data_IF_698377105841
#
_entry.id   IF_698377105841
#
_cell.length_a   1.000
_cell.length_b   1.000
_cell.length_c   1.000
_cell.angle_alpha   90.00
_cell.angle_beta   90.00
_cell.angle_gamma   90.00
#
_symmetry.space_group_name_H-M   'P 1'
#
loop_
_entity.id
_entity.type
_entity.pdbx_description
1 polymer ?
#
# COMPACT_ATOMS: atom_id res chain seq x y z
N UNK A 1 61.47 41.38 2.52
CA UNK A 1 61.95 41.95 4.37
C UNK A 1 61.24 40.56 5.00
N UNK A 2 61.75 39.48 5.32
CA UNK A 2 62.52 38.55 6.04
C UNK A 2 62.30 39.40 7.50
N UNK A 3 61.67 38.40 7.97
CA UNK A 3 62.56 37.76 9.13
C UNK A 3 61.67 36.17 9.53
N UNK A 4 62.84 35.15 9.39
CA UNK A 4 62.33 34.14 10.34
C UNK A 4 63.02 34.28 11.80
N UNK A 5 62.21 33.67 12.81
CA UNK A 5 63.22 33.09 13.43
C UNK A 5 62.86 31.96 14.49
N UNK A 6 63.32 30.65 14.88
CA UNK A 6 63.79 29.14 15.36
C UNK A 6 63.26 29.78 17.03
N UNK A 7 62.38 28.45 17.24
CA UNK A 7 62.59 27.26 18.44
C UNK A 7 61.64 26.59 18.57
N UNK A 8 61.67 25.63 18.62
CA UNK A 8 61.83 24.14 19.10
C UNK A 8 62.00 23.99 20.29
N UNK A 9 61.03 23.64 20.93
CA UNK A 9 61.25 22.76 22.37
C UNK A 9 60.53 21.73 22.53
N UNK A 10 60.84 20.56 21.88
CA UNK A 10 60.21 19.48 22.50
C UNK A 10 59.57 18.78 24.09
N UNK A 11 58.47 18.54 24.08
CA UNK A 11 57.90 18.10 25.49
C UNK A 11 56.83 17.41 25.40
N UNK A 12 56.89 15.71 26.38
CA UNK A 12 56.56 14.96 26.01
C UNK A 12 55.28 14.80 26.54
N UNK A 13 54.68 13.52 26.10
CA UNK A 13 53.46 12.34 27.38
C UNK A 13 52.52 13.17 27.16
N UNK A 14 51.03 12.73 26.69
CA UNK A 14 50.43 11.30 27.25
C UNK A 14 49.02 10.77 26.16
N UNK A 15 49.04 10.02 25.75
CA UNK A 15 47.96 9.43 25.18
C UNK A 15 46.65 9.56 26.15
N UNK A 16 45.81 10.90 25.35
CA UNK A 16 44.21 10.68 26.06
C UNK A 16 43.40 10.29 24.86
N UNK A 17 42.39 9.03 25.55
CA UNK A 17 41.74 8.14 24.46
C UNK A 17 40.42 9.78 24.26
N UNK A 18 40.15 9.26 23.43
CA UNK A 18 38.54 9.73 22.08
C UNK A 18 37.83 10.12 22.85
N UNK A 19 37.48 11.91 23.19
CA UNK A 19 36.30 12.15 23.90
C UNK A 19 35.40 11.74 22.82
N UNK A 20 33.95 11.44 23.55
CA UNK A 20 32.74 11.32 22.87
C UNK A 20 32.17 12.28 22.63
N UNK A 21 31.49 12.69 21.81
CA UNK A 21 30.74 14.43 21.21
C UNK A 21 29.74 14.04 22.85
N UNK A 22 29.96 15.02 23.73
CA UNK A 22 28.28 15.62 24.58
C UNK A 22 27.18 15.35 23.45
N UNK A 23 26.24 14.80 23.98
CA UNK A 23 25.18 14.59 24.18
C UNK A 23 24.40 15.28 24.82
N UNK A 24 24.28 16.59 24.78
CA UNK A 24 23.75 17.46 25.42
C UNK A 24 22.09 17.04 26.25
N UNK A 25 21.84 16.41 27.11
CA UNK A 25 21.00 16.38 27.87
C UNK A 25 20.39 17.13 28.34
N UNK A 26 19.50 17.81 27.88
CA UNK A 26 18.60 18.72 27.97
C UNK A 26 17.79 18.35 29.43
N UNK A 27 17.71 19.13 30.38
CA UNK A 27 16.59 19.20 31.36
C UNK A 27 15.16 18.55 31.08
N UNK A 28 14.75 17.47 32.25
CA UNK A 28 13.31 16.68 32.18
C UNK A 28 12.08 17.84 32.16
N UNK A 29 11.62 18.21 30.95
CA UNK A 29 10.73 18.90 30.33
C UNK A 29 9.86 17.95 30.34
N UNK A 30 8.11 17.99 31.25
CA UNK A 30 7.07 16.86 31.18
C UNK A 30 7.16 16.20 29.92
N UNK A 31 7.51 15.11 30.08
CA UNK A 31 8.46 14.19 28.65
C UNK A 31 6.91 13.38 28.12
N UNK A 32 6.73 14.16 26.99
CA UNK A 32 5.76 13.59 25.66
C UNK A 32 6.04 12.60 25.60
N UNK A 33 5.71 11.13 25.69
CA UNK A 33 6.27 9.93 24.95
C UNK A 33 6.97 10.11 23.81
N UNK A 34 8.14 9.81 23.24
CA UNK A 34 8.41 9.65 22.01
C UNK A 34 7.65 8.76 21.38
N UNK A 35 7.18 9.21 19.88
CA UNK A 35 6.71 7.95 18.73
C UNK A 35 6.47 6.44 19.39
N UNK A 36 7.86 6.01 18.98
CA UNK A 36 8.33 4.78 19.25
C UNK A 36 8.40 3.69 20.52
N UNK A 37 8.62 5.52 21.57
CA UNK A 37 8.21 4.64 23.10
C UNK A 37 6.59 4.39 23.05
N UNK A 38 5.58 5.22 22.67
CA UNK A 38 4.27 5.19 23.01
C UNK A 38 3.98 3.55 22.03
N UNK A 39 4.20 3.51 21.30
CA UNK A 39 4.16 2.08 20.04
C UNK A 39 4.84 1.39 21.26
N UNK A 40 6.06 0.89 21.77
CA UNK A 40 6.37 -0.09 22.50
C UNK A 40 5.32 -0.27 24.14
N UNK A 41 5.21 0.88 24.43
CA UNK A 41 4.49 1.29 25.82
C UNK A 41 2.53 0.12 25.36
N UNK A 42 2.32 0.59 24.31
CA UNK A 42 0.78 0.44 23.67
C UNK A 42 0.76 -1.01 23.76
N UNK A 43 2.05 -1.53 22.84
CA UNK A 43 2.45 -2.86 22.86
C UNK A 43 2.56 -3.80 23.48
N UNK A 44 3.24 -2.82 25.19
CA UNK A 44 3.04 -4.21 25.96
C UNK A 44 2.23 -4.31 26.74
N UNK A 45 0.82 -3.72 26.70
CA UNK A 45 -0.62 -4.06 26.68
C UNK A 45 -1.21 -4.71 25.87
N UNK A 46 -1.30 -4.24 24.45
CA UNK A 46 -2.04 -5.01 23.48
C UNK A 46 -0.95 -4.79 21.80
N UNK A 47 -0.87 -6.50 22.15
CA UNK A 47 -0.19 -6.43 20.93
C UNK A 47 -1.02 -7.25 19.43
N UNK A 48 -2.23 -6.90 19.64
CA UNK A 48 -2.70 -7.06 18.31
C UNK A 48 -2.28 -6.58 17.01
N UNK A 49 -1.85 -5.20 16.95
CA UNK A 49 -0.94 -4.68 15.89
C UNK A 49 0.70 -4.54 15.67
N UNK A 50 0.96 -4.45 14.68
CA UNK A 50 2.72 -4.22 14.61
C UNK A 50 3.15 -3.12 15.03
N UNK A 51 3.89 -3.02 15.29
CA UNK A 51 4.78 -1.58 14.92
C UNK A 51 4.51 -0.44 13.68
N UNK A 52 4.65 -1.20 13.14
CA UNK A 52 4.69 -0.47 11.26
C UNK A 52 3.48 -0.37 10.87
N UNK A 53 1.96 -0.93 11.65
CA UNK A 53 0.57 -0.13 11.59
C UNK A 53 0.54 1.18 12.46
N UNK A 54 1.08 1.19 13.49
CA UNK A 54 1.05 2.90 14.14
C UNK A 54 1.89 3.99 13.11
N UNK A 55 2.90 3.25 12.63
CA UNK A 55 3.58 4.21 11.54
C UNK A 55 2.82 4.99 10.22
N UNK A 56 2.34 3.46 9.95
CA UNK A 56 1.30 3.91 8.23
C UNK A 56 0.25 4.76 8.71
N UNK A 57 -0.43 4.45 9.92
CA UNK A 57 -1.66 5.05 10.42
C UNK A 57 -1.13 6.58 10.50
N UNK A 58 -0.15 7.00 11.15
CA UNK A 58 0.56 8.47 11.23
C UNK A 58 0.54 9.36 9.99
N UNK A 59 1.09 8.42 8.77
CA UNK A 59 1.58 8.39 7.29
C UNK A 59 0.17 8.61 6.59
N UNK A 60 -0.67 7.70 7.23
CA UNK A 60 -2.04 7.64 6.51
C UNK A 60 -2.70 9.45 6.63
N UNK A 61 -2.48 9.76 8.22
CA UNK A 61 -3.13 11.20 8.95
C UNK A 61 -2.47 12.58 7.70
N UNK A 62 -1.52 12.21 7.93
CA UNK A 62 -0.68 13.31 7.18
C UNK A 62 -1.27 13.06 5.34
N UNK A 63 -1.06 12.12 5.02
CA UNK A 63 -1.49 12.55 3.87
C UNK A 63 -3.24 12.59 3.43
N UNK A 64 -4.11 12.67 4.81
CA UNK A 64 -5.33 12.80 4.52
C UNK A 64 -5.33 14.63 4.43
N UNK A 65 -4.50 15.29 5.55
CA UNK A 65 -4.66 16.18 5.85
C UNK A 65 -4.07 17.09 4.58
N UNK A 66 -2.65 16.24 3.52
CA UNK A 66 -2.53 17.03 2.54
C UNK A 66 -3.58 16.69 1.67
N UNK A 67 -4.06 16.09 1.57
CA UNK A 67 -5.19 15.68 0.29
C UNK A 67 -6.57 17.23 0.38
N UNK A 68 -7.16 16.77 2.15
CA UNK A 68 -8.00 18.02 2.50
C UNK A 68 -7.58 19.30 1.80
N UNK A 69 -6.16 19.73 2.10
CA UNK A 69 -5.51 21.16 1.69
C UNK A 69 -5.41 21.18 0.03
N UNK A 70 -5.49 20.16 -0.89
CA UNK A 70 -5.44 20.32 -2.26
C UNK A 70 -6.50 20.67 -2.32
N UNK A 71 -8.21 19.81 -1.98
CA UNK A 71 -9.01 19.65 -2.63
C UNK A 71 -10.06 20.66 -1.45
N UNK A 72 -9.62 21.28 -0.30
CA UNK A 72 -10.89 22.16 -0.14
C UNK A 72 -10.30 23.58 -0.51
N UNK A 73 -11.72 24.87 -0.31
CA UNK A 73 -11.39 25.67 -0.21
C UNK A 73 -10.96 26.83 0.94
N UNK A 74 -10.70 26.31 2.07
CA UNK A 74 -10.23 26.99 3.43
C UNK A 74 -9.67 26.28 4.26
N UNK A 75 -8.70 27.11 4.72
CA UNK A 75 -7.88 26.66 5.14
C UNK A 75 -8.21 26.66 7.34
N UNK A 76 -8.57 25.86 7.51
CA UNK A 76 -9.57 25.56 8.74
C UNK A 76 -8.84 24.50 9.62
N UNK A 77 -7.90 24.71 10.83
CA UNK A 77 -7.65 23.59 11.32
C UNK A 77 -7.82 22.41 11.02
N UNK A 78 -6.67 21.56 10.26
CA UNK A 78 -7.30 20.50 9.65
C UNK A 78 -7.61 19.00 10.72
N UNK A 79 -8.80 19.35 11.25
CA UNK A 79 -9.89 18.06 11.80
C UNK A 79 -10.04 17.20 10.69
N UNK A 80 -9.37 16.40 10.66
CA UNK A 80 -9.86 14.82 9.84
C UNK A 80 -10.19 14.18 10.86
N UNK A 81 -11.80 14.05 9.74
CA UNK A 81 -12.75 12.86 10.58
C UNK A 81 -12.48 11.62 10.02
N UNK A 82 -12.85 10.83 10.93
CA UNK A 82 -13.07 9.50 10.82
C UNK A 82 -13.47 8.79 9.34
N UNK A 83 -13.64 9.28 8.63
CA UNK A 83 -14.22 8.57 7.20
C UNK A 83 -12.95 9.36 6.18
N UNK A 84 -12.34 10.52 6.36
CA UNK A 84 -11.56 11.32 5.81
C UNK A 84 -10.27 10.99 5.71
N UNK A 85 -9.97 9.87 7.54
CA UNK A 85 -8.72 9.02 7.20
C UNK A 85 -9.03 7.83 7.17
N UNK A 86 -10.12 7.04 7.17
CA UNK A 86 -9.98 5.83 6.03
C UNK A 86 -9.63 6.21 4.02
N UNK A 87 -10.29 7.31 4.21
CA UNK A 87 -10.44 6.99 2.18
C UNK A 87 -8.86 7.59 2.47
N UNK A 88 -8.02 8.39 2.59
CA UNK A 88 -6.44 8.76 3.00
C UNK A 88 -5.61 7.56 3.15
N UNK A 89 -5.93 6.71 4.05
CA UNK A 89 -5.12 5.62 4.53
C UNK A 89 -5.38 4.62 3.33
N UNK A 90 -6.63 4.66 2.48
CA UNK A 90 -7.08 3.44 1.44
C UNK A 90 -6.15 4.13 0.43
N UNK A 91 -6.06 5.54 0.40
CA UNK A 91 -5.03 5.87 -0.95
C UNK A 91 -4.10 5.89 -0.78
N UNK A 92 -3.36 6.12 0.38
CA UNK A 92 -1.91 5.47 0.49
C UNK A 92 -1.22 4.12 0.59
N UNK A 93 -2.55 3.19 1.15
CA UNK A 93 -1.96 1.97 1.02
C UNK A 93 -1.79 1.23 -0.72
N UNK A 94 -2.72 2.22 -1.54
CA UNK A 94 -2.94 1.75 -2.49
C UNK A 94 -1.44 2.26 -3.27
N UNK A 95 -0.96 3.33 -3.06
CA UNK A 95 -0.28 4.24 -3.94
C UNK A 95 1.29 3.38 -3.21
N UNK A 96 1.55 3.06 -1.67
CA UNK A 96 2.81 2.37 -1.66
C UNK A 96 2.64 1.17 -2.13
N UNK A 97 2.05 0.20 -1.54
CA UNK A 97 1.54 -1.34 -1.86
C UNK A 97 0.65 -1.92 -3.33
N UNK A 98 0.28 -1.01 -4.06
CA UNK A 98 -0.79 -1.64 -4.80
C UNK A 98 -1.47 -3.28 -4.55
N UNK A 99 -1.41 -3.74 -4.92
CA UNK A 99 -2.27 -5.03 -4.85
C UNK A 99 -2.14 -5.83 -3.67
N UNK A 100 -0.81 -5.74 -3.33
CA UNK A 100 -0.57 -5.93 -2.25
C UNK A 100 -0.30 -5.88 -0.65
N UNK A 101 -1.25 -4.27 -1.05
CA UNK A 101 -1.84 -3.56 0.59
C UNK A 101 -2.57 -4.57 1.27
N UNK A 102 -3.34 -5.61 0.72
CA UNK A 102 -4.58 -6.06 1.73
C UNK A 102 -3.41 -7.36 2.52
N UNK A 103 -2.01 -8.07 1.88
CA UNK A 103 -2.02 -8.63 2.19
C UNK A 103 -0.92 -7.93 3.57
N UNK A 104 0.29 -6.92 2.98
CA UNK A 104 0.54 -6.46 3.68
C UNK A 104 0.06 -5.72 5.38
N UNK A 105 -0.80 -4.90 4.91
CA UNK A 105 -2.28 -4.43 5.84
C UNK A 105 -2.41 -5.66 7.34
N UNK A 106 -2.41 -7.21 6.10
CA UNK A 106 -3.41 -8.44 7.40
C UNK A 106 -1.66 -8.60 8.20
N UNK A 107 -0.68 -8.23 7.92
CA UNK A 107 0.63 -9.51 8.26
C UNK A 107 0.62 -8.20 9.89
N UNK A 108 0.23 -6.73 9.45
CA UNK A 108 0.33 -5.93 10.71
C UNK A 108 -1.24 -6.05 11.59
N UNK A 109 -1.51 -6.63 11.33
CA UNK A 109 -2.78 -7.09 12.29
C UNK A 109 -4.11 -6.36 12.02
N UNK A 110 -4.00 -5.58 10.74
CA UNK A 110 -5.03 -4.81 9.87
C UNK A 110 -6.47 -5.40 8.81
N UNK A 111 -7.27 -5.78 9.33
CA UNK A 111 -8.25 -6.37 8.61
C UNK A 111 -9.48 -5.44 7.90
N UNK A 112 -10.05 -4.37 8.84
CA UNK A 112 -11.48 -4.14 8.51
C UNK A 112 -11.13 -2.38 9.05
N UNK A 113 -11.48 -1.71 8.48
CA UNK A 113 -11.43 -0.58 9.17
C UNK A 113 -11.26 -0.06 10.54
N UNK A 114 -12.62 -0.94 11.21
CA UNK A 114 -12.50 -0.61 12.84
C UNK A 114 -11.39 -0.70 13.50
N UNK A 115 -10.18 -1.51 12.59
CA UNK A 115 -8.92 -2.05 13.32
C UNK A 115 -8.11 -0.66 13.47
N UNK A 116 -8.36 0.32 12.54
CA UNK A 116 -7.48 1.56 12.12
C UNK A 116 -7.68 2.38 13.12
N UNK A 117 -9.65 2.55 13.56
CA UNK A 117 -9.60 3.11 14.35
C UNK A 117 -9.58 2.83 15.45
N UNK A 118 -9.53 1.54 15.91
CA UNK A 118 -8.78 0.90 17.12
C UNK A 118 -7.23 1.75 17.64
N UNK A 119 -6.73 1.75 16.31
CA UNK A 119 -4.85 2.24 16.42
C UNK A 119 -5.33 3.64 16.46
N UNK A 120 -6.01 4.37 15.84
CA UNK A 120 -6.27 5.87 16.55
C UNK A 120 -6.61 6.25 17.56
N UNK A 121 -7.23 5.62 18.14
CA UNK A 121 -7.74 5.66 19.67
C UNK A 121 -6.58 4.73 20.92
N UNK A 122 -5.99 4.15 20.47
CA UNK A 122 -5.13 3.58 21.33
C UNK A 122 -3.76 5.11 21.10
N UNK A 123 -3.55 5.50 20.11
CA UNK A 123 -2.11 6.76 20.03
C UNK A 123 -3.18 8.32 20.75
N UNK A 124 -4.42 8.04 20.61
CA UNK A 124 -5.01 9.77 21.01
C UNK A 124 -4.67 9.01 22.75
N UNK A 125 -4.86 7.75 23.48
CA UNK A 125 -5.16 7.52 24.89
C UNK A 125 -3.80 7.49 25.39
N UNK A 126 -2.42 7.25 24.66
CA UNK A 126 -1.43 7.92 24.67
C UNK A 126 -0.51 8.81 24.43
N UNK A 127 -1.34 10.01 24.40
CA UNK A 127 -1.14 11.55 24.35
C UNK A 127 -0.01 11.49 22.77
N UNK A 128 -0.25 10.38 22.00
CA UNK A 128 0.15 10.96 20.41
C UNK A 128 -0.19 11.71 19.39
N UNK A 129 -1.35 11.56 19.53
CA UNK A 129 -2.42 12.13 18.70
C UNK A 129 -3.62 12.92 19.13
N UNK A 130 -3.49 14.42 18.87
CA UNK A 130 -4.63 15.27 19.46
C UNK A 130 -6.39 14.68 19.45
N UNK A 131 -6.56 15.26 20.54
CA UNK A 131 -7.73 14.11 21.10
C UNK A 131 -8.96 15.34 20.09
N UNK A 132 -9.53 14.77 19.11
CA UNK A 132 -11.24 15.38 19.09
C UNK A 132 -12.41 15.42 20.06
N UNK A 133 -13.07 16.39 19.86
CA UNK A 133 -13.86 15.52 20.88
C UNK A 133 -15.68 15.15 20.30
N UNK A 134 -15.21 15.21 19.23
CA UNK A 134 -16.37 14.28 17.61
C UNK A 134 -15.83 13.36 17.63
N UNK A 135 -14.79 12.89 17.19
CA UNK A 135 -14.18 11.31 17.46
C UNK A 135 -14.78 10.20 18.12
N UNK A 136 -15.49 9.83 17.17
CA UNK A 136 -16.07 8.22 17.66
C UNK A 136 -15.44 7.02 16.91
N UNK A 137 -15.45 6.14 17.70
CA UNK A 137 -15.18 4.58 17.18
C UNK A 137 -15.96 4.28 15.87
N UNK A 138 -17.42 4.68 16.51
CA UNK A 138 -18.41 4.40 15.30
C UNK A 138 -17.82 5.48 13.92
N UNK A 139 -17.22 6.02 13.94
CA UNK A 139 -16.84 6.82 12.88
C UNK A 139 -16.11 5.91 11.88
N UNK A 140 -15.19 4.97 12.35
CA UNK A 140 -14.72 4.02 11.65
C UNK A 140 -15.18 3.14 10.97
N UNK A 141 -16.53 2.62 11.43
CA UNK A 141 -17.33 2.13 10.55
C UNK A 141 -17.17 1.83 9.78
N UNK A 142 -17.08 -0.43 8.71
CA UNK A 142 -17.71 -0.27 7.44
C UNK A 142 -17.57 0.40 6.55
N UNK A 143 -16.72 1.63 5.91
CA UNK A 143 -17.08 1.88 4.12
C UNK A 143 -16.95 1.42 3.54
N UNK A 144 -16.24 -0.02 2.96
CA UNK A 144 -16.08 -0.34 2.17
C UNK A 144 -14.72 -1.38 2.80
N UNK A 145 -15.04 -3.08 2.38
CA UNK A 145 -13.98 -4.05 2.47
C UNK A 145 -12.68 -4.14 2.04
N UNK A 146 -11.81 -4.71 2.48
CA UNK A 146 -10.56 -4.98 2.40
C UNK A 146 -10.64 -5.52 1.13
N UNK A 147 -10.90 -6.58 0.20
CA UNK A 147 -11.69 -6.33 -0.97
C UNK A 147 -11.87 -6.04 -1.81
N UNK A 148 -12.88 -4.91 -1.98
CA UNK A 148 -13.59 -4.03 -2.31
C UNK A 148 -12.55 -2.69 -2.42
N UNK A 149 -11.27 -2.36 -1.48
CA UNK A 149 -10.48 -1.56 -1.92
C UNK A 149 -9.61 -1.48 -2.38
N UNK A 150 -8.81 -3.33 -2.24
CA UNK A 150 -7.17 -3.33 -2.83
C UNK A 150 -7.42 -4.40 -3.69
N UNK A 151 -8.22 -5.53 -3.96
CA UNK A 151 -8.32 -6.21 -5.06
C UNK A 151 -9.25 -6.12 -6.34
N UNK A 152 -9.97 -5.42 -6.50
CA UNK A 152 -11.00 -5.42 -7.11
C UNK A 152 -10.57 -4.38 -8.62
N UNK A 153 -9.92 -3.30 -7.85
CA UNK A 153 -9.34 -2.14 -8.79
C UNK A 153 -7.97 -2.90 -9.47
N UNK A 154 -7.43 -4.15 -9.14
CA UNK A 154 -6.66 -4.87 -9.85
C UNK A 154 -6.93 -6.07 -11.24
N UNK A 155 -8.43 -6.57 -10.64
CA UNK A 155 -8.73 -7.59 -10.95
C UNK A 155 -9.22 -7.47 -12.33
N UNK A 156 -8.62 -8.49 -13.78
CA UNK A 156 -8.63 -7.92 -14.89
C UNK A 156 -10.35 -8.30 -15.47
N UNK A 157 -10.62 -7.14 -16.20
CA UNK A 157 -11.59 -7.14 -16.54
C UNK A 157 -12.43 -8.24 -17.17
N UNK A 158 -13.52 -9.29 -17.47
CA UNK A 158 -13.60 -9.61 -18.14
C UNK A 158 -13.35 -9.49 -19.61
N UNK A 159 -12.87 -10.27 -20.35
CA UNK A 159 -12.36 -9.95 -21.80
C UNK A 159 -13.65 -10.74 -22.35
N UNK A 160 -14.53 -10.23 -22.61
CA UNK A 160 -15.74 -10.79 -23.88
C UNK A 160 -14.90 -11.43 -24.69
N UNK A 161 -14.80 -12.78 -24.57
CA UNK A 161 -14.54 -13.44 -25.31
C UNK A 161 -15.60 -13.09 -26.73
N UNK A 162 -15.62 -12.48 -27.69
CA UNK A 162 -16.32 -12.34 -28.76
C UNK A 162 -15.81 -13.64 -29.51
N UNK A 163 -17.04 -14.34 -29.49
CA UNK A 163 -17.16 -15.68 -29.75
C UNK A 163 -16.80 -15.59 -31.49
N UNK A 164 -15.43 -16.35 -31.50
CA UNK A 164 -14.71 -16.12 -33.10
C UNK A 164 -15.92 -17.05 -34.06
N UNK A 165 -16.44 -16.49 -34.57
CA UNK A 165 -17.76 -17.91 -35.55
C UNK A 165 -16.25 -18.32 -36.01
N UNK A 166 -16.87 -19.65 -35.62
CA UNK A 166 -16.28 -21.08 -36.13
C UNK A 166 -16.09 -21.27 -37.93
N UNK A 167 -15.49 -20.51 -38.51
CA UNK A 167 -15.48 -20.40 -40.23
C UNK A 167 -14.27 -21.21 -40.36
N UNK A 168 -14.19 -22.30 -39.69
CA UNK A 168 -13.25 -23.72 -39.82
C UNK A 168 -13.96 -24.46 -41.26
N UNK A 169 -14.54 -24.37 -42.05
CA UNK A 169 -14.83 -25.35 -43.14
C UNK A 169 -14.10 -26.45 -43.17
N UNK A 170 -14.19 -27.39 -42.69
CA UNK A 170 -13.30 -28.60 -43.28
C UNK A 170 -13.83 -28.57 -44.66
N UNK A 171 -12.59 -29.14 -45.34
CA UNK A 171 -13.25 -29.64 -46.90
C UNK A 171 -13.69 -30.98 -47.26
N UNK A 172 -14.62 -31.09 -47.08
CA UNK A 172 -15.42 -32.47 -47.19
C UNK A 172 -15.02 -32.98 -48.89
N UNK A 173 -14.43 -34.77 -48.16
CA UNK A 173 -13.76 -35.17 -49.82
C UNK A 173 -14.85 -35.62 -50.94
N UNK A 174 -14.66 -35.12 -51.95
CA UNK A 174 -15.17 -34.87 -52.93
C UNK A 174 -15.43 -36.23 -53.17
N UNK A 175 -16.72 -37.02 -53.24
CA UNK A 175 -17.60 -38.09 -53.45
C UNK A 175 -16.62 -38.21 -55.24
N UNK A 176 -15.78 -38.64 -55.55
CA UNK A 176 -15.49 -39.65 -57.09
C UNK A 176 -16.84 -40.06 -57.89
N UNK A 177 -17.31 -39.43 -58.86
CA UNK A 177 -18.56 -39.87 -60.01
C UNK A 177 -18.03 -41.57 -60.54
N UNK A 178 -19.05 -42.30 -60.56
CA UNK A 178 -18.45 -43.42 -61.17
C UNK A 178 -18.26 -43.64 -62.86
N UNK A 179 -17.49 -43.87 -63.10
CA UNK A 179 -16.65 -43.90 -64.87
C UNK A 179 -18.11 -44.89 -65.22
N UNK A 180 -18.75 -43.87 -66.39
CA UNK A 180 -20.23 -44.71 -67.09
C UNK A 180 -19.11 -45.42 -68.91
N UNK A 181 -19.54 -46.67 -67.82
CA UNK A 181 -18.84 -47.81 -69.10
C UNK A 181 -19.68 -47.76 -70.30
N UNK A 182 -19.71 -46.72 -71.44
CA UNK A 182 -19.85 -47.09 -72.44
C UNK A 182 -20.34 -48.33 -73.09
N UNK A 183 -21.38 -49.36 -73.52
CA UNK A 183 -21.06 -51.27 -73.51
C UNK A 183 -21.26 -50.57 -75.34
N UNK A 184 -20.40 -51.61 -76.08
CA UNK A 184 -20.56 -51.27 -77.44
C UNK A 184 -21.48 -52.09 -78.91
N UNK A 185 -22.03 -50.99 -79.40
CA UNK A 185 -22.85 -52.02 -80.77
C UNK A 185 -22.44 -52.66 -81.22
N UNK A 186 -24.05 -53.69 -81.25
CA UNK A 186 -23.98 -55.03 -82.21
C UNK A 186 -25.03 -54.78 -83.03
N UNK A 187 -24.88 -54.26 -84.41
CA UNK A 187 -25.64 -54.75 -84.98
C UNK A 187 -25.22 -55.93 -85.69
N UNK A 188 -26.22 -56.66 -85.86
CA UNK A 188 -26.56 -57.78 -86.82
C UNK A 188 -27.95 -58.32 -87.03
N UNK A 189 -28.78 -58.15 -88.19
CA UNK A 189 -29.96 -58.67 -88.35
C UNK A 189 -29.43 -59.44 -89.73
N UNK A 190 -30.11 -60.29 -89.71
CA UNK A 190 -30.76 -61.07 -91.45
C UNK A 190 -31.32 -62.59 -90.53
N UNK A 191 -32.60 -62.72 -90.88
CA UNK A 191 -33.24 -63.94 -91.46
C UNK A 191 -33.58 -64.95 -90.35
#
# INVERSE_FOLDING_TARGET
>A
PSDRFFDVALGAARRTPVDKPELCVHPFSMAHLNFDQAIIKIRSGDSRFGPSAYHFIRQSLDHSIARLERHGPEKKPAHVSGKELLEGFRDLAIKEFGPMAKTVLGEWGIFRCSHVGEIVFQLVQHGILGKSETDKPDDFQEIWTFSEAFESPFQPKPQTRKKRSSGWRSPTPKKSSPLRRSKPKNNLGKI
#
